data_IF_166491280008
#
_entry.id   IF_166491280008
#
_cell.length_a   1.000
_cell.length_b   1.000
_cell.length_c   1.000
_cell.angle_alpha   90.00
_cell.angle_beta   90.00
_cell.angle_gamma   90.00
#
_symmetry.space_group_name_H-M   'P 1'
#
loop_
_entity.id
_entity.type
_entity.pdbx_description
1 polymer ?
#
# COMPACT_ATOMS: atom_id res chain seq x y z
N UNK A 1 12.65 14.37 -32.08
CA UNK A 1 11.93 14.25 -30.55
C UNK A 1 11.36 13.62 -30.31
N UNK A 2 11.50 12.25 -29.77
CA UNK A 2 10.59 11.53 -29.40
C UNK A 2 9.82 11.90 -27.90
N UNK A 3 8.24 11.93 -28.70
CA UNK A 3 7.24 12.15 -27.22
C UNK A 3 6.95 10.98 -26.50
N UNK A 4 7.13 10.97 -25.58
CA UNK A 4 7.53 10.63 -24.40
C UNK A 4 6.03 10.59 -23.54
N UNK A 5 5.45 9.14 -23.35
CA UNK A 5 4.36 10.27 -21.75
C UNK A 5 4.91 9.76 -20.74
N UNK A 6 4.43 10.89 -19.79
CA UNK A 6 4.57 10.79 -18.62
C UNK A 6 3.73 11.30 -17.44
N UNK A 7 3.30 10.15 -16.63
CA UNK A 7 2.68 10.25 -15.40
C UNK A 7 2.68 11.56 -14.68
N UNK A 8 1.05 12.03 -14.37
CA UNK A 8 1.69 13.31 -12.82
C UNK A 8 0.60 12.59 -12.50
N UNK A 9 1.29 13.02 -10.96
CA UNK A 9 0.13 12.80 -9.35
C UNK A 9 0.49 13.91 -9.03
N UNK A 10 -1.16 14.18 -8.58
CA UNK A 10 -0.84 15.72 -7.32
C UNK A 10 -1.41 14.74 -5.94
N UNK A 11 -1.00 16.38 -4.73
CA UNK A 11 -1.49 16.03 -3.82
C UNK A 11 -2.33 17.28 -3.54
N UNK A 12 -3.59 17.08 -2.99
CA UNK A 12 -4.58 18.32 -3.55
C UNK A 12 -4.36 19.26 -1.83
N UNK A 13 -4.31 18.75 -0.89
CA UNK A 13 -3.68 19.57 0.06
C UNK A 13 -2.83 18.99 1.11
N UNK A 14 -1.82 19.36 2.19
CA UNK A 14 -0.99 19.21 3.10
C UNK A 14 -1.12 17.34 3.93
N UNK A 15 -0.64 16.72 3.35
CA UNK A 15 -0.44 15.46 4.50
C UNK A 15 -1.54 14.75 3.61
N UNK A 16 -1.99 14.91 2.41
CA UNK A 16 -2.98 13.70 1.48
C UNK A 16 -2.10 12.96 0.87
N UNK A 17 -2.79 11.76 0.40
CA UNK A 17 -1.66 10.91 -0.84
C UNK A 17 -1.52 11.61 -1.98
N UNK A 18 -0.51 11.09 -2.81
CA UNK A 18 -0.32 11.65 -4.14
C UNK A 18 -1.62 10.93 -4.60
N UNK A 19 -2.31 11.37 -5.82
CA UNK A 19 -3.55 10.52 -6.60
C UNK A 19 -3.04 10.90 -8.02
N UNK A 20 -3.45 10.11 -8.90
CA UNK A 20 -2.76 10.29 -10.26
C UNK A 20 -4.30 10.57 -10.92
N UNK A 21 -3.43 12.18 -11.50
CA UNK A 21 -4.06 13.48 -12.01
C UNK A 21 -4.71 13.38 -13.89
N UNK A 22 -3.68 12.57 -14.21
CA UNK A 22 -3.37 12.45 -16.03
C UNK A 22 -2.22 12.03 -16.22
N UNK A 23 -2.20 12.70 -17.42
CA UNK A 23 -0.86 12.60 -18.35
C UNK A 23 -0.56 13.63 -19.23
N UNK A 24 1.05 13.61 -19.44
CA UNK A 24 1.86 14.70 -20.16
C UNK A 24 2.28 14.31 -21.62
N UNK A 25 2.69 14.67 -22.53
CA UNK A 25 3.58 14.03 -23.58
C UNK A 25 4.56 15.39 -23.77
N UNK A 26 5.75 15.12 -23.53
CA UNK A 26 7.05 16.04 -23.27
C UNK A 26 8.33 14.97 -24.13
N UNK A 27 9.30 15.78 -24.50
CA UNK A 27 10.43 15.06 -25.35
C UNK A 27 11.54 15.08 -24.29
N UNK A 28 11.57 15.26 -22.69
CA UNK A 28 12.22 15.01 -21.58
C UNK A 28 11.63 15.92 -20.12
N UNK A 29 12.56 15.43 -19.16
CA UNK A 29 11.93 15.92 -17.71
C UNK A 29 11.02 17.29 -17.50
N UNK A 30 12.56 18.23 -18.45
CA UNK A 30 12.18 19.52 -18.18
C UNK A 30 10.86 20.23 -18.68
N UNK A 31 10.19 19.50 -19.98
CA UNK A 31 9.22 20.14 -20.41
C UNK A 31 8.41 19.23 -19.59
N UNK A 32 8.16 18.21 -19.20
CA UNK A 32 6.99 17.38 -18.55
C UNK A 32 6.98 18.24 -17.51
N UNK A 33 7.56 18.85 -16.47
CA UNK A 33 7.31 19.77 -15.46
C UNK A 33 6.86 20.65 -16.02
N UNK A 34 7.11 21.43 -17.13
CA UNK A 34 7.02 22.56 -17.60
C UNK A 34 5.31 22.77 -18.07
N UNK A 35 4.83 21.90 -18.44
CA UNK A 35 3.07 21.10 -18.86
C UNK A 35 2.54 20.58 -17.81
N UNK A 36 2.82 19.63 -16.87
CA UNK A 36 2.70 19.24 -15.52
C UNK A 36 2.00 20.44 -14.39
N UNK A 37 2.98 21.36 -14.18
CA UNK A 37 2.61 22.59 -13.48
C UNK A 37 0.99 23.17 -14.26
N UNK A 38 1.35 23.15 -15.90
CA UNK A 38 0.72 24.49 -16.42
C UNK A 38 -0.64 23.58 -16.60
N UNK A 39 -1.35 22.21 -16.61
CA UNK A 39 -2.26 21.52 -16.59
C UNK A 39 -2.92 21.05 -15.40
N UNK A 40 -1.91 21.22 -14.27
CA UNK A 40 -2.40 20.07 -13.01
C UNK A 40 -2.21 21.37 -12.05
N UNK A 41 -1.00 22.08 -11.91
CA UNK A 41 -1.22 23.02 -11.13
C UNK A 41 -1.90 24.50 -10.68
N UNK A 42 -2.34 25.05 -11.53
CA UNK A 42 -3.87 26.01 -11.47
C UNK A 42 -4.61 25.62 -10.47
N UNK A 43 -5.11 27.55 -9.77
CA UNK A 43 -6.11 27.55 -9.00
C UNK A 43 -5.86 26.83 -7.60
N UNK A 44 -4.47 26.79 -7.41
CA UNK A 44 -4.22 25.73 -5.71
C UNK A 44 -4.99 24.53 -5.54
N UNK A 45 -5.49 23.86 -6.74
CA UNK A 45 -5.60 22.59 -6.82
C UNK A 45 -4.80 21.27 -6.65
N UNK A 46 -3.17 21.78 -6.46
CA UNK A 46 -2.57 20.87 -5.82
C UNK A 46 -1.64 21.75 -5.15
N UNK A 47 -1.35 21.03 -4.31
CA UNK A 47 0.13 21.68 -3.25
C UNK A 47 1.60 20.95 -3.85
N UNK A 48 1.42 19.93 -4.21
CA UNK A 48 2.87 19.06 -4.67
C UNK A 48 2.10 18.61 -6.18
N UNK A 49 3.29 18.13 -6.59
CA UNK A 49 3.23 17.34 -7.85
C UNK A 49 4.27 16.46 -8.20
N UNK A 50 3.91 15.03 -8.44
CA UNK A 50 4.94 14.19 -8.93
C UNK A 50 5.22 13.80 -10.34
N UNK A 51 6.16 13.92 -11.42
CA UNK A 51 6.00 13.82 -12.99
C UNK A 51 7.21 12.39 -12.99
N UNK A 52 6.06 11.27 -13.29
CA UNK A 52 7.03 10.32 -13.79
C UNK A 52 7.05 9.98 -15.48
N UNK A 53 8.13 9.57 -15.89
CA UNK A 53 7.76 8.93 -17.60
C UNK A 53 7.30 7.47 -17.02
N UNK A 54 5.96 7.14 -17.74
CA UNK A 54 5.09 6.06 -18.07
C UNK A 54 5.86 4.81 -18.03
N UNK A 55 7.21 4.97 -18.43
CA UNK A 55 8.07 3.40 -19.02
C UNK A 55 8.89 2.96 -17.50
N UNK A 56 8.41 4.24 -16.32
CA UNK A 56 9.02 3.62 -14.88
C UNK A 56 8.25 3.26 -14.25
N UNK A 57 7.53 3.12 -14.53
CA UNK A 57 5.99 2.55 -13.50
C UNK A 57 6.09 0.97 -14.21
N UNK A 58 6.28 0.47 -13.28
CA UNK A 58 6.15 -1.29 -12.97
C UNK A 58 4.59 -1.77 -12.31
N UNK A 59 4.07 -2.47 -13.50
CA UNK A 59 2.91 -2.95 -13.51
C UNK A 59 2.85 -4.32 -11.93
N UNK A 60 2.14 -4.76 -11.65
CA UNK A 60 1.86 -5.64 -10.31
C UNK A 60 0.76 -6.10 -10.46
N UNK A 61 0.34 -7.55 -11.19
CA UNK A 61 -0.48 -7.78 -11.41
C UNK A 61 -1.00 -9.55 -10.90
N UNK A 62 -0.13 -10.23 -10.19
CA UNK A 62 -0.22 -11.16 -9.80
C UNK A 62 -0.87 -11.62 -8.24
N UNK A 63 -1.89 -11.81 -8.69
CA UNK A 63 -3.28 -12.01 -7.35
C UNK A 63 -2.98 -13.45 -6.29
N UNK A 64 -1.49 -14.10 -6.71
CA UNK A 64 -1.50 -14.46 -5.72
C UNK A 64 -0.10 -13.64 -4.74
N UNK A 65 0.49 -12.02 -5.40
CA UNK A 65 0.95 -11.40 -4.49
C UNK A 65 -0.15 -10.57 -3.68
N UNK A 66 -1.34 -10.32 -4.35
CA UNK A 66 -2.08 -8.84 -4.30
C UNK A 66 -2.76 -9.79 -3.21
N UNK A 67 -3.39 -10.87 -2.68
CA UNK A 67 -4.12 -11.23 -2.34
C UNK A 67 -3.54 -12.81 -1.49
N UNK A 68 -2.88 -12.29 -0.57
CA UNK A 68 -1.77 -13.31 0.51
C UNK A 68 -2.87 -14.16 0.68
N UNK A 69 -2.69 -15.77 0.74
CA UNK A 69 -3.41 -16.22 1.67
C UNK A 69 -3.89 -16.07 3.01
N UNK A 70 -4.69 -15.77 4.16
CA UNK A 70 -5.03 -15.70 5.03
C UNK A 70 -4.82 -16.73 6.20
N UNK A 71 -3.74 -17.46 6.05
CA UNK A 71 -3.19 -18.50 6.88
C UNK A 71 -2.61 -17.95 7.98
N UNK A 72 -3.86 -17.12 9.10
CA UNK A 72 -3.09 -16.88 10.11
C UNK A 72 -3.19 -18.11 11.30
N UNK A 73 -3.24 -19.47 10.61
CA UNK A 73 -3.15 -20.39 11.51
C UNK A 73 -1.79 -20.64 12.42
N UNK A 74 -1.07 -20.00 12.32
CA UNK A 74 0.01 -19.94 13.34
C UNK A 74 -0.05 -18.95 14.74
N UNK A 75 -0.82 -18.04 14.62
CA UNK A 75 -1.45 -17.59 15.53
C UNK A 75 -2.63 -18.05 16.40
N UNK A 76 -2.69 -19.71 16.34
CA UNK A 76 -3.44 -20.07 17.56
C UNK A 76 -1.91 -20.28 18.80
N UNK A 77 -2.72 -20.12 19.64
CA UNK A 77 -1.38 -20.59 21.00
C UNK A 77 -1.82 -21.81 20.69
N UNK A 78 -1.21 -22.56 20.51
CA UNK A 78 -0.86 -24.01 20.84
C UNK A 78 -1.40 -24.91 22.18
N UNK A 79 -2.97 -24.81 22.23
CA UNK A 79 -3.59 -24.86 23.23
C UNK A 79 -3.20 -24.98 24.67
N UNK A 80 -2.67 -24.38 25.83
CA UNK A 80 -1.99 -25.11 26.64
C UNK A 80 -3.11 -25.25 27.65
N UNK A 81 -3.17 -26.73 27.72
CA UNK A 81 -4.76 -27.67 28.02
C UNK A 81 -4.95 -27.09 29.34
N UNK A 82 -6.01 -26.28 29.05
CA UNK A 82 -6.97 -26.13 30.45
C UNK A 82 -7.02 -27.39 30.49
N UNK A 83 -7.32 -28.70 30.03
CA UNK A 83 -8.13 -29.73 30.34
C UNK A 83 -6.99 -30.71 31.36
N UNK A 84 -5.79 -30.30 31.15
CA UNK A 84 -4.82 -30.88 31.90
C UNK A 84 -4.52 -30.15 33.06
N UNK A 85 -4.79 -29.38 33.53
CA UNK A 85 -4.73 -28.44 34.25
C UNK A 85 -5.71 -28.95 35.87
N UNK A 86 -7.06 -29.07 34.91
CA UNK A 86 -8.06 -29.17 35.19
C UNK A 86 -8.35 -30.87 35.96
N UNK A 87 -7.74 -31.57 34.94
CA UNK A 87 -7.92 -33.18 35.84
C UNK A 87 -6.57 -32.81 36.33
N UNK A 88 -5.73 -32.66 36.47
CA UNK A 88 -4.58 -32.41 37.64
C UNK A 88 -5.06 -32.01 39.24
N UNK A 89 -5.69 -30.69 39.05
CA UNK A 89 -6.32 -30.15 40.34
C UNK A 89 -7.76 -30.92 40.56
N UNK A 90 -8.26 -32.04 39.89
CA UNK A 90 -9.18 -32.75 40.53
C UNK A 90 -8.25 -34.04 41.53
N UNK A 91 -7.44 -34.50 40.75
CA UNK A 91 -6.82 -35.93 40.70
C UNK A 91 -6.09 -35.58 42.30
N UNK A 92 -5.85 -33.82 42.42
CA UNK A 92 -5.17 -33.77 44.05
C UNK A 92 -6.26 -33.10 44.97
N UNK A 93 -7.49 -33.07 44.76
CA UNK A 93 -8.38 -32.87 45.54
C UNK A 93 -9.12 -34.24 45.58
N UNK A 94 -8.92 -35.17 45.11
CA UNK A 94 -10.04 -37.12 45.75
C UNK A 94 -8.56 -37.53 46.40
N UNK A 95 -7.20 -36.65 46.37
CA UNK A 95 -6.31 -37.72 47.17
C UNK A 95 -5.95 -37.31 48.67
N UNK A 96 -6.70 -35.96 49.05
CA UNK A 96 -6.62 -35.21 50.45
C UNK A 96 -7.75 -36.15 51.15
N UNK A 97 -7.74 -37.15 52.42
CA UNK A 97 -8.38 -36.99 53.14
C UNK A 97 -8.72 -36.46 53.98
#
# INVERSE_FOLDING_TARGET
MTDSVWEVFRQEDEGDAMTHAGSVRAPDAELALHYAREFYGRRQESTRLWVVPREAINELDDPDWLKPPFDRSYKRPGGYLIKHKLEAAKARAEESP
#
